data_IF_128197968100
#
_entry.id   IF_128197968100
#
_cell.length_a   1.000
_cell.length_b   1.000
_cell.length_c   1.000
_cell.angle_alpha   90.00
_cell.angle_beta   90.00
_cell.angle_gamma   90.00
#
_symmetry.space_group_name_H-M   'P 1'
#
loop_
_entity.id
_entity.type
_entity.pdbx_description
1 polymer ?
#
# COMPACT_ATOMS: atom_id res chain seq x y z
N UNK A 1 -12.47 22.91 23.71
CA UNK A 1 -11.38 21.71 23.03
C UNK A 1 -11.60 20.72 23.25
N UNK A 2 -12.39 20.08 24.88
CA UNK A 2 -12.76 18.64 25.58
C UNK A 2 -14.05 18.30 24.48
N UNK A 3 -15.05 19.34 23.42
CA UNK A 3 -16.23 18.61 23.35
C UNK A 3 -15.65 17.86 21.69
N UNK A 4 -14.51 18.25 21.26
CA UNK A 4 -13.84 18.06 19.86
C UNK A 4 -12.91 16.77 20.34
N UNK A 5 -12.32 16.45 21.12
CA UNK A 5 -11.90 15.18 21.84
C UNK A 5 -12.88 14.30 21.90
N UNK A 6 -13.82 14.90 22.89
CA UNK A 6 -14.13 13.69 23.35
C UNK A 6 -15.39 13.21 21.80
N UNK A 7 -15.61 13.74 20.88
CA UNK A 7 -16.22 13.31 19.37
C UNK A 7 -15.15 12.44 19.05
N UNK A 8 -13.94 12.44 18.85
CA UNK A 8 -12.99 12.03 18.10
C UNK A 8 -12.69 10.39 18.91
N UNK A 9 -12.85 10.75 20.02
CA UNK A 9 -12.87 9.43 21.03
C UNK A 9 -14.17 8.43 21.09
N UNK A 10 -15.08 8.97 20.64
CA UNK A 10 -16.85 8.11 19.90
C UNK A 10 -16.27 7.74 18.50
N UNK A 11 -15.80 8.44 17.75
CA UNK A 11 -15.42 7.54 16.47
C UNK A 11 -14.68 7.09 16.54
N UNK A 12 -12.94 6.86 17.32
CA UNK A 12 -12.23 6.15 17.53
C UNK A 12 -12.88 4.40 18.07
N UNK A 13 -13.68 4.57 19.08
CA UNK A 13 -14.31 3.04 19.49
C UNK A 13 -15.48 3.01 18.17
N UNK A 14 -16.01 3.59 17.31
CA UNK A 14 -16.61 2.78 16.45
C UNK A 14 -15.79 1.93 15.50
N UNK A 15 -14.37 2.53 14.98
CA UNK A 15 -13.43 1.38 14.42
C UNK A 15 -12.77 0.65 14.98
N UNK A 16 -13.34 0.22 16.02
CA UNK A 16 -12.92 -0.77 17.08
C UNK A 16 -14.00 -1.66 17.62
N UNK A 17 -15.58 -1.30 17.21
CA UNK A 17 -16.45 -1.94 17.54
C UNK A 17 -16.58 -3.41 16.74
N UNK A 18 -17.70 -4.27 16.63
CA UNK A 18 -18.02 -5.29 15.40
C UNK A 18 -17.97 -4.77 14.48
N UNK A 19 -17.67 -5.03 13.21
CA UNK A 19 -18.39 -4.60 11.85
C UNK A 19 -19.86 -4.50 11.40
N UNK A 20 -19.97 -5.95 12.11
CA UNK A 20 -21.58 -6.08 12.14
C UNK A 20 -22.84 -4.78 12.36
N UNK A 21 -22.37 -3.89 13.61
CA UNK A 21 -22.87 -3.27 14.17
C UNK A 21 -22.64 -1.60 13.93
N UNK A 22 -21.92 -1.34 13.10
CA UNK A 22 -20.56 -0.22 12.79
C UNK A 22 -22.11 0.89 12.58
N UNK A 23 -22.76 0.42 11.04
CA UNK A 23 -24.08 1.50 10.67
C UNK A 23 -24.56 1.79 11.85
N UNK A 24 -25.46 0.73 12.70
CA UNK A 24 -26.10 1.60 13.72
C UNK A 24 -25.70 2.56 14.51
N UNK A 25 -24.27 2.17 15.26
CA UNK A 25 -23.80 2.62 16.29
C UNK A 25 -23.38 3.88 15.48
N UNK A 26 -22.82 4.33 14.38
CA UNK A 26 -22.78 5.34 13.55
C UNK A 26 -23.70 6.14 13.36
N UNK A 27 -24.75 5.62 13.01
CA UNK A 27 -25.98 6.54 12.69
C UNK A 27 -26.64 7.42 14.35
N UNK A 28 -26.52 6.15 15.73
CA UNK A 28 -27.02 6.57 16.47
C UNK A 28 -26.15 7.59 17.00
N UNK A 29 -24.54 7.87 16.86
CA UNK A 29 -23.96 8.85 17.38
C UNK A 29 -23.95 9.82 16.44
N UNK A 30 -24.28 10.05 14.94
CA UNK A 30 -24.68 11.38 14.46
C UNK A 30 -25.98 12.13 14.45
N UNK A 31 -26.79 11.07 15.11
CA UNK A 31 -28.30 11.47 15.55
C UNK A 31 -28.35 12.15 17.01
N UNK A 32 -27.54 11.88 17.71
CA UNK A 32 -27.21 12.24 19.10
C UNK A 32 -26.30 13.91 19.41
N UNK A 33 -25.29 13.86 17.86
CA UNK A 33 -24.46 14.68 18.01
C UNK A 33 -25.13 16.21 17.32
N UNK A 34 -26.11 15.74 16.67
CA UNK A 34 -27.58 16.63 15.81
C UNK A 34 -27.94 17.25 16.96
N UNK A 35 -28.67 16.40 17.74
CA UNK A 35 -29.32 16.88 19.09
C UNK A 35 -28.87 17.65 20.07
N UNK A 36 -27.69 17.35 20.43
CA UNK A 36 -26.55 17.68 21.07
C UNK A 36 -26.07 19.46 20.25
N UNK A 37 -26.91 19.65 19.53
CA UNK A 37 -26.77 21.07 18.55
C UNK A 37 -25.43 21.50 17.90
N UNK A 38 -24.47 20.30 17.42
CA UNK A 38 -23.25 20.06 16.60
C UNK A 38 -23.57 19.16 15.37
N UNK A 39 -24.59 20.11 14.20
CA UNK A 39 -24.88 19.09 12.97
C UNK A 39 -23.47 19.37 12.02
N UNK A 40 -22.33 20.05 12.46
CA UNK A 40 -21.13 19.80 11.24
C UNK A 40 -20.49 18.28 11.90
N UNK A 41 -20.33 18.23 12.99
CA UNK A 41 -19.65 16.90 13.72
C UNK A 41 -20.78 15.45 13.33
N UNK A 42 -22.15 15.54 13.18
CA UNK A 42 -22.96 14.83 12.88
C UNK A 42 -22.56 14.54 11.67
N UNK A 43 -22.51 15.27 10.47
CA UNK A 43 -22.21 15.49 8.98
C UNK A 43 -21.12 14.37 8.83
N UNK A 44 -19.70 14.79 9.54
CA UNK A 44 -18.84 14.23 9.69
C UNK A 44 -18.74 12.56 10.21
N UNK A 45 -19.35 11.82 10.91
CA UNK A 45 -19.83 10.59 11.37
C UNK A 45 -20.55 10.02 10.23
N UNK A 46 -22.08 10.64 9.57
CA UNK A 46 -22.21 9.87 8.62
C UNK A 46 -20.90 10.23 7.62
N UNK A 47 -20.43 10.49 7.13
CA UNK A 47 -19.50 10.47 6.06
C UNK A 47 -18.59 9.32 6.15
N UNK A 48 -18.21 8.47 7.66
CA UNK A 48 -17.55 7.49 7.74
C UNK A 48 -17.79 6.01 7.13
N UNK A 49 -17.23 5.56 6.61
CA UNK A 49 -17.47 4.34 5.68
C UNK A 49 -17.22 3.51 6.58
N UNK A 50 -17.80 2.28 6.63
CA UNK A 50 -17.51 0.91 7.15
C UNK A 50 -16.60 0.02 7.27
N UNK A 51 -15.69 -0.20 8.49
CA UNK A 51 -14.43 -0.76 7.76
C UNK A 51 -14.19 -2.12 7.24
N UNK A 52 -14.14 -2.81 6.19
CA UNK A 52 -13.65 -4.17 5.54
C UNK A 52 -13.11 -4.75 6.99
N UNK A 53 -13.20 -5.95 7.08
CA UNK A 53 -12.82 -6.78 8.00
C UNK A 53 -10.83 -7.12 8.34
N UNK A 54 -10.26 -6.84 7.15
CA UNK A 54 -8.99 -6.89 7.18
C UNK A 54 -8.69 -5.18 7.79
N UNK A 55 -8.91 -4.12 7.40
CA UNK A 55 -8.68 -2.88 8.03
C UNK A 55 -9.15 -2.68 9.30
N UNK A 56 -10.09 -3.27 9.17
CA UNK A 56 -11.05 -3.42 11.30
C UNK A 56 -10.00 -4.18 11.74
N UNK A 57 -9.35 -5.25 11.61
CA UNK A 57 -7.97 -6.24 12.23
C UNK A 57 -7.53 -5.32 12.84
N UNK A 58 -6.48 -4.29 11.44
CA UNK A 58 -5.41 -3.69 11.74
C UNK A 58 -5.93 -2.51 12.85
N UNK A 59 -6.98 -1.91 12.46
CA UNK A 59 -7.59 -0.87 13.71
C UNK A 59 -7.35 -1.30 14.95
N UNK A 60 -8.09 -2.52 15.03
CA UNK A 60 -8.08 -2.87 16.91
C UNK A 60 -6.71 -3.64 17.41
N UNK A 61 -5.48 -3.84 16.06
CA UNK A 61 -4.57 -4.10 16.68
C UNK A 61 -3.51 -2.71 17.42
N UNK A 62 -4.08 -1.15 16.62
CA UNK A 62 -3.44 -0.25 16.71
C UNK A 62 -4.17 0.00 18.08
N UNK A 63 -5.08 -0.14 18.90
CA UNK A 63 -6.24 0.05 19.68
C UNK A 63 -5.83 -0.54 20.51
N UNK A 64 -5.30 -2.03 20.90
CA UNK A 64 -4.93 -2.69 21.68
C UNK A 64 -3.35 -2.73 22.16
N UNK A 65 -2.30 -2.93 21.13
CA UNK A 65 -1.22 -2.49 21.04
C UNK A 65 -0.02 -1.54 20.13
N UNK A 66 -0.47 -0.70 20.54
CA UNK A 66 0.26 1.09 19.78
C UNK A 66 1.55 0.75 19.52
N UNK A 67 1.88 0.18 20.95
CA UNK A 67 3.43 0.30 21.35
C UNK A 67 4.04 -1.20 20.21
N UNK A 68 3.47 -1.97 20.00
CA UNK A 68 3.46 -2.78 18.93
C UNK A 68 3.93 -2.52 17.28
N UNK A 69 2.78 -2.14 16.79
CA UNK A 69 2.61 -1.32 15.50
C UNK A 69 3.60 0.14 15.60
N UNK A 70 4.04 0.90 16.17
CA UNK A 70 4.75 1.52 16.03
C UNK A 70 6.46 1.27 16.28
N UNK A 71 6.64 0.19 17.16
CA UNK A 71 8.12 -0.79 17.14
C UNK A 71 8.10 -0.99 15.62
N UNK A 72 7.02 -1.53 14.77
CA UNK A 72 7.17 -1.71 13.32
C UNK A 72 7.22 -0.69 12.49
N UNK A 73 6.79 0.34 13.40
CA UNK A 73 7.10 1.78 11.74
C UNK A 73 8.76 2.68 12.08
N UNK A 74 9.35 1.90 13.77
CA UNK A 74 10.44 2.23 13.71
C UNK A 74 11.21 1.77 12.94
N UNK A 75 11.18 0.08 13.20
CA UNK A 75 12.20 -0.61 12.06
C UNK A 75 12.02 -0.02 10.52
N UNK A 76 10.84 0.52 10.03
CA UNK A 76 10.78 1.01 8.69
C UNK A 76 11.75 1.84 8.12
N UNK A 77 11.54 2.83 9.50
CA UNK A 77 11.91 4.37 9.15
C UNK A 77 13.62 4.34 8.89
N UNK A 78 14.26 3.02 10.06
CA UNK A 78 15.54 2.66 10.26
C UNK A 78 16.15 2.37 8.81
N UNK A 79 14.83 1.02 8.09
CA UNK A 79 15.18 0.67 6.81
C UNK A 79 15.15 1.88 5.95
N UNK A 80 14.23 2.26 5.69
CA UNK A 80 14.44 3.84 5.03
C UNK A 80 15.14 4.29 4.75
N UNK A 81 16.31 5.11 6.19
CA UNK A 81 17.50 5.53 6.28
C UNK A 81 18.79 4.44 5.60
N UNK A 82 18.47 3.36 5.70
CA UNK A 82 19.50 2.13 5.44
C UNK A 82 19.78 2.34 3.72
N UNK A 83 18.32 2.69 3.20
CA UNK A 83 18.23 2.73 1.89
C UNK A 83 18.84 3.43 0.99
N UNK A 84 18.56 4.76 1.93
CA UNK A 84 18.54 5.86 1.11
C UNK A 84 20.82 6.01 1.37
N UNK A 85 21.39 5.26 2.58
CA UNK A 85 23.12 5.40 2.85
C UNK A 85 23.26 4.25 1.93
N UNK A 86 22.68 3.40 1.59
CA UNK A 86 23.21 2.64 0.50
C UNK A 86 23.52 2.99 -0.90
N UNK A 87 22.73 4.15 -1.39
CA UNK A 87 22.87 4.70 -2.43
C UNK A 87 24.14 5.56 -2.33
N UNK A 88 24.44 5.74 -1.25
CA UNK A 88 25.87 6.44 -1.13
C UNK A 88 26.82 5.66 -0.52
N UNK A 89 27.03 4.52 -0.70
CA UNK A 89 28.21 3.41 -0.62
C UNK A 89 27.88 3.02 0.93
N UNK A 90 26.60 2.57 1.51
CA UNK A 90 26.00 2.12 2.81
C UNK A 90 26.05 0.43 2.96
N UNK A 91 26.17 0.29 4.37
CA UNK A 91 26.75 -1.12 4.92
C UNK A 91 25.11 -2.43 3.94
N UNK A 92 25.26 -2.93 3.51
CA UNK A 92 24.76 -3.79 2.85
C UNK A 92 24.35 -4.54 3.93
N UNK A 93 24.92 -5.01 4.82
CA UNK A 93 24.39 -5.56 6.02
C UNK A 93 23.73 -5.28 7.32
N UNK A 94 23.61 -3.59 6.97
CA UNK A 94 22.45 -3.26 7.79
C UNK A 94 21.76 -2.97 7.14
N UNK A 95 21.10 -2.95 5.74
CA UNK A 95 20.34 -2.74 5.38
C UNK A 95 19.62 -4.51 4.94
N UNK A 96 20.14 -5.48 5.05
CA UNK A 96 19.97 -7.04 5.24
C UNK A 96 19.25 -6.86 6.28
N UNK A 97 19.83 -7.02 8.03
CA UNK A 97 19.39 -7.25 8.79
C UNK A 97 18.09 -6.10 8.87
N UNK A 98 17.93 -5.11 8.71
CA UNK A 98 16.96 -4.03 9.13
C UNK A 98 15.20 -4.78 8.30
N UNK A 99 15.59 -5.37 7.18
CA UNK A 99 14.69 -5.97 5.97
C UNK A 99 14.12 -7.19 6.82
N UNK A 100 15.41 -8.07 7.35
CA UNK A 100 15.15 -9.07 8.06
C UNK A 100 13.63 -8.96 9.16
N UNK A 101 14.22 -8.04 10.16
CA UNK A 101 13.67 -7.44 11.41
C UNK A 101 12.55 -7.01 11.01
N UNK A 102 12.32 -6.26 9.79
CA UNK A 102 10.89 -6.15 9.17
C UNK A 102 9.95 -6.88 9.19
N UNK A 103 10.46 -8.26 8.31
CA UNK A 103 9.55 -9.21 7.75
C UNK A 103 9.04 -9.85 9.02
N UNK A 104 10.00 -9.89 10.08
CA UNK A 104 9.83 -10.73 11.72
C UNK A 104 8.69 -9.61 12.12
N UNK A 105 8.75 -8.59 12.01
CA UNK A 105 7.67 -7.83 12.98
C UNK A 105 5.99 -7.77 11.97
N UNK A 106 5.96 -8.07 10.87
CA UNK A 106 5.26 -7.67 10.23
C UNK A 106 4.47 -9.07 10.11
N UNK A 107 5.20 -10.67 9.91
CA UNK A 107 4.69 -11.65 10.20
C UNK A 107 4.01 -11.80 11.57
N UNK A 108 4.68 -11.26 12.96
CA UNK A 108 4.49 -11.35 13.66
C UNK A 108 2.85 -10.28 14.16
N UNK A 109 2.76 -8.95 13.57
CA UNK A 109 1.97 -7.96 13.88
C UNK A 109 0.09 -8.53 12.82
N UNK A 110 1.05 -8.94 12.07
CA UNK A 110 -0.12 -9.76 10.85
C UNK A 110 -0.68 -11.04 11.71
N UNK A 111 -0.39 -11.83 12.46
CA UNK A 111 -0.86 -12.95 12.88
C UNK A 111 -1.87 -12.13 14.62
N UNK A 112 -1.01 -11.10 14.99
CA UNK A 112 -2.07 -10.54 16.05
C UNK A 112 -3.51 -10.32 15.61
N UNK A 113 -3.49 -9.08 14.62
CA UNK A 113 -4.36 -8.87 13.84
C UNK A 113 -5.41 -10.21 13.47
N UNK A 114 -4.87 -10.85 13.17
CA UNK A 114 -5.72 -12.10 12.69
C UNK A 114 -6.40 -12.86 13.62
N UNK A 115 -6.02 -12.62 14.81
CA UNK A 115 -6.59 -12.98 16.25
C UNK A 115 -7.78 -12.51 16.50
N UNK A 116 -8.03 -11.28 16.35
CA UNK A 116 -9.34 -10.57 16.50
C UNK A 116 -9.98 -11.16 15.64
N UNK A 117 -9.63 -11.69 14.22
CA UNK A 117 -10.98 -11.74 13.73
C UNK A 117 -12.06 -13.19 13.62
N UNK A 118 -11.80 -13.91 14.93
CA UNK A 118 -12.27 -15.16 15.29
C UNK A 118 -12.34 -16.16 14.38
N UNK A 119 -12.16 -16.93 14.80
CA UNK A 119 -12.38 -18.69 14.14
C UNK A 119 -10.70 -18.70 13.27
N UNK A 120 -10.98 -19.52 12.04
CA UNK A 120 -10.33 -19.82 11.39
C UNK A 120 -10.36 -18.13 10.00
N UNK A 121 -8.95 -17.28 10.16
CA UNK A 121 -9.16 -16.32 9.45
C UNK A 121 -9.12 -16.76 7.42
N UNK A 122 -9.72 -15.97 6.92
CA UNK A 122 -9.74 -16.26 5.31
C UNK A 122 -8.53 -15.76 5.03
N UNK A 123 -7.40 -16.69 4.31
CA UNK A 123 -6.12 -16.70 3.88
C UNK A 123 -5.82 -15.07 2.98
N UNK A 124 -6.89 -14.47 2.34
CA UNK A 124 -6.63 -13.31 1.55
C UNK A 124 -6.91 -11.88 2.31
N UNK A 125 -7.89 -12.30 3.90
CA UNK A 125 -7.68 -11.09 4.75
C UNK A 125 -6.67 -11.40 5.67
N UNK A 126 -5.73 -12.19 5.69
CA UNK A 126 -4.56 -12.38 6.37
C UNK A 126 -3.71 -11.34 5.25
N UNK A 127 -3.44 -11.60 3.77
CA UNK A 127 -2.74 -11.17 3.19
C UNK A 127 -3.33 -9.49 3.00
N UNK A 128 -4.09 -9.17 3.19
CA UNK A 128 -4.14 -8.02 2.96
C UNK A 128 -4.05 -7.21 4.38
N UNK A 129 -4.38 -7.88 5.52
CA UNK A 129 -3.23 -7.37 6.35
C UNK A 129 -2.11 -7.18 6.50
N UNK A 130 -1.27 -8.12 6.13
CA UNK A 130 0.20 -8.10 6.11
C UNK A 130 0.42 -6.97 4.91
N UNK A 131 0.05 -6.77 3.81
CA UNK A 131 0.44 -6.11 3.23
C UNK A 131 -0.39 -4.33 3.48
N UNK A 132 -0.86 -3.91 4.25
CA UNK A 132 -1.50 -3.00 4.91
C UNK A 132 -0.31 -2.62 6.17
N UNK A 133 0.51 -3.85 6.84
CA UNK A 133 1.44 -2.79 7.83
C UNK A 133 2.82 -3.10 7.38
N UNK A 134 3.19 -4.18 5.68
CA UNK A 134 4.14 -3.84 4.80
C UNK A 134 3.96 -1.82 4.35
N UNK A 135 2.91 -1.71 3.99
CA UNK A 135 2.69 -0.34 3.09
C UNK A 135 3.02 0.50 4.13
N UNK A 136 2.44 0.16 5.58
CA UNK A 136 2.74 1.22 6.69
C UNK A 136 4.52 1.41 7.48
N UNK A 137 4.98 0.48 7.30
CA UNK A 137 6.22 0.14 7.19
C UNK A 137 7.38 0.64 6.46
N UNK A 138 6.62 1.13 4.85
CA UNK A 138 7.49 1.39 3.82
C UNK A 138 7.21 2.78 3.81
N UNK A 139 6.11 3.51 4.09
CA UNK A 139 5.58 4.91 3.75
C UNK A 139 5.11 5.53 5.25
N UNK A 140 5.60 7.09 5.22
CA UNK A 140 5.20 7.39 6.26
C UNK A 140 3.59 7.87 6.67
N UNK A 141 3.43 8.09 5.37
CA UNK A 141 1.75 8.94 4.95
C UNK A 141 1.34 7.69 5.60
N UNK A 142 1.33 6.37 5.05
CA UNK A 142 0.56 4.95 5.47
C UNK A 142 0.57 5.12 7.01
N UNK A 143 1.78 5.10 7.41
CA UNK A 143 2.30 4.51 8.60
C UNK A 143 1.42 5.39 10.06
N UNK A 144 1.20 7.00 9.18
CA UNK A 144 0.29 7.94 10.16
C UNK A 144 -1.32 7.67 10.02
N UNK A 145 -1.81 7.09 8.45
CA UNK A 145 -3.03 6.54 9.07
C UNK A 145 -3.67 5.55 9.37
N UNK A 146 -2.12 4.10 9.60
CA UNK A 146 -2.69 3.39 10.47
C UNK A 146 -2.69 3.65 12.23
N UNK A 147 -1.90 4.85 12.46
CA UNK A 147 -1.87 5.00 13.65
C UNK A 147 -2.90 5.76 14.28
N UNK A 148 -3.49 6.20 13.23
CA UNK A 148 -5.08 6.96 13.65
C UNK A 148 -6.22 5.83 14.07
N UNK A 149 -5.43 4.72 13.71
CA UNK A 149 -6.80 3.38 13.73
C UNK A 149 -8.32 3.39 13.05
N UNK A 150 -8.39 3.74 12.33
CA UNK A 150 -9.67 4.30 11.42
C UNK A 150 -9.54 3.79 9.81
N UNK A 151 -9.02 2.70 9.82
CA UNK A 151 -9.13 3.17 8.31
C UNK A 151 -10.13 1.55 7.89
N UNK A 152 -10.70 2.51 7.07
CA UNK A 152 -12.08 1.78 5.68
C UNK A 152 -11.15 0.82 4.99
N UNK A 153 -10.50 1.00 4.29
CA UNK A 153 -9.45 0.01 3.51
C UNK A 153 -8.19 -0.57 3.56
N UNK A 154 -8.37 -1.65 3.54
CA UNK A 154 -6.59 -1.96 3.76
C UNK A 154 -5.63 -1.26 2.40
N UNK A 155 -4.36 -1.59 2.65
CA UNK A 155 -3.59 -0.59 1.82
C UNK A 155 -3.14 -1.60 0.73
N UNK A 156 -3.19 -1.23 -0.47
CA UNK A 156 -2.65 -2.15 -1.43
C UNK A 156 -0.61 -2.79 -1.21
N UNK A 157 -0.34 -3.70 -1.66
CA UNK A 157 0.82 -3.68 -1.39
C UNK A 157 2.07 -3.19 -2.24
N UNK A 158 3.10 -2.27 -1.62
CA UNK A 158 3.60 -1.23 -2.41
C UNK A 158 4.05 -2.53 -3.58
N UNK A 159 3.79 -2.49 -4.98
CA UNK A 159 4.36 -3.66 -6.46
C UNK A 159 5.98 -3.66 -6.11
N UNK A 160 6.52 -4.60 -5.63
CA UNK A 160 7.68 -5.30 -5.11
C UNK A 160 8.28 -4.45 -6.33
N UNK A 161 9.72 -3.70 -5.83
CA UNK A 161 11.05 -3.51 -6.76
C UNK A 161 10.62 -3.30 -8.45
N UNK A 162 10.30 -1.93 -8.25
CA UNK A 162 10.29 -1.28 -9.85
C UNK A 162 9.83 -0.13 -9.79
N UNK A 163 9.45 0.98 -8.95
CA UNK A 163 8.29 1.57 -9.40
C UNK A 163 8.83 2.83 -8.16
N UNK A 164 10.12 3.21 -8.58
CA UNK A 164 10.50 4.80 -7.79
C UNK A 164 9.81 5.90 -9.31
N UNK A 165 8.65 6.02 -9.00
CA UNK A 165 8.18 6.84 -9.70
C UNK A 165 6.62 7.36 -8.76
N UNK A 166 7.04 8.46 -7.73
CA UNK A 166 6.01 9.27 -7.08
C UNK A 166 4.94 9.18 -7.93
N UNK A 167 3.27 9.01 -7.32
CA UNK A 167 2.55 9.84 -7.30
C UNK A 167 1.53 9.98 -6.24
N UNK A 168 1.90 10.74 -5.66
CA UNK A 168 0.61 11.44 -3.96
C UNK A 168 -0.67 11.54 -4.57
N UNK A 169 -1.55 10.94 -4.50
CA UNK A 169 -2.89 11.24 -4.33
C UNK A 169 -3.26 11.64 -3.12
N UNK A 170 -3.40 12.89 -2.84
CA UNK A 170 -4.45 13.71 -1.93
C UNK A 170 -5.39 14.17 -2.54
N UNK A 171 -6.52 13.16 -1.56
CA UNK A 171 -7.81 13.89 -1.68
C UNK A 171 -7.91 14.99 -1.09
N UNK A 172 -7.73 16.67 -1.19
CA UNK A 172 -7.99 17.02 -0.55
C UNK A 172 -9.40 17.70 -0.19
N UNK A 173 -9.61 18.08 1.31
CA UNK A 173 -11.19 18.84 1.37
C UNK A 173 -11.16 19.93 1.09
N UNK A 174 -12.30 19.98 0.33
CA UNK A 174 -12.54 21.95 -0.18
C UNK A 174 -14.04 21.55 0.27
N UNK A 175 -14.66 22.28 0.93
CA UNK A 175 -16.27 22.46 1.16
C UNK A 175 -16.68 23.75 0.09
N UNK A 176 -17.25 23.74 -0.37
CA UNK A 176 -18.46 24.54 -0.61
C UNK A 176 -19.76 24.41 -0.43
N UNK A 177 -20.65 25.33 -0.03
CA UNK A 177 -21.94 25.29 0.27
C UNK A 177 -22.90 25.59 -0.75
N UNK A 178 -24.10 24.41 -0.15
CA UNK A 178 -25.33 24.26 -1.13
C UNK A 178 -26.21 25.52 -1.94
N UNK A 179 -27.19 25.35 -2.83
CA UNK A 179 -28.23 25.13 -2.64
C UNK A 179 -29.76 23.48 -2.66
N UNK A 180 -30.14 23.21 -2.00
CA UNK A 180 -31.21 22.45 -2.59
C UNK A 180 -32.26 22.25 -3.59
N UNK A 181 -32.55 20.76 -4.10
CA UNK A 181 -33.30 19.98 -4.63
C UNK A 181 -33.51 19.24 -5.73
N UNK A 182 -33.48 18.21 -5.33
CA UNK A 182 -34.31 17.11 -6.36
C UNK A 182 -33.61 16.94 -7.79
N UNK A 183 -32.65 16.18 -8.13
CA UNK A 183 -32.92 15.34 -9.08
C UNK A 183 -31.50 14.21 -9.50
N UNK A 184 -31.58 13.35 -8.79
CA UNK A 184 -30.02 12.35 -8.35
C UNK A 184 -30.01 11.48 -9.04
N UNK A 185 -30.88 10.39 -9.90
CA UNK A 185 -30.95 9.63 -10.60
C UNK A 185 -30.16 9.52 -12.07
N UNK A 186 -29.82 10.65 -12.38
CA UNK A 186 -29.43 11.08 -13.62
C UNK A 186 -27.91 11.26 -13.77
N UNK A 187 -27.41 12.04 -12.13
CA UNK A 187 -25.87 12.51 -12.16
C UNK A 187 -25.08 10.99 -11.62
N UNK A 188 -25.87 10.44 -10.91
CA UNK A 188 -25.18 8.93 -10.67
C UNK A 188 -24.52 8.11 -11.75
N UNK A 189 -25.20 8.44 -12.50
CA UNK A 189 -25.52 7.30 -14.01
C UNK A 189 -24.16 7.36 -14.83
N UNK A 190 -24.61 8.74 -14.89
CA UNK A 190 -23.05 9.58 -15.72
C UNK A 190 -21.47 9.66 -15.14
N UNK A 191 -21.87 9.99 -13.82
CA UNK A 191 -20.83 9.53 -12.99
C UNK A 191 -19.98 7.97 -13.31
N UNK A 192 -20.49 6.89 -13.15
CA UNK A 192 -20.52 5.69 -13.06
C UNK A 192 -19.98 5.70 -14.64
N UNK A 193 -20.37 5.80 -15.74
CA UNK A 193 -20.16 5.67 -17.43
C UNK A 193 -18.87 6.00 -17.56
N UNK A 194 -18.41 7.28 -16.64
CA UNK A 194 -17.17 8.24 -17.04
C UNK A 194 -16.12 7.37 -16.47
N UNK A 195 -16.79 6.54 -14.84
CA UNK A 195 -15.45 5.68 -14.53
C UNK A 195 -15.03 5.05 -15.10
N UNK A 196 -16.40 4.20 -15.52
CA UNK A 196 -15.90 2.44 -16.55
C UNK A 196 -15.14 2.89 -18.03
N UNK A 197 -15.52 3.75 -18.80
CA UNK A 197 -14.82 4.51 -19.62
C UNK A 197 -13.33 4.84 -19.34
N UNK A 198 -12.95 5.39 -17.96
CA UNK A 198 -11.81 5.91 -17.75
C UNK A 198 -10.66 4.25 -17.30
N UNK A 199 -11.80 3.44 -16.55
CA UNK A 199 -10.87 2.11 -16.28
C UNK A 199 -10.67 1.71 -17.37
N UNK A 200 -11.39 1.35 -18.67
CA UNK A 200 -11.30 0.90 -20.00
C UNK A 200 -10.02 1.46 -21.13
N UNK A 201 -10.08 2.35 -20.62
CA UNK A 201 -8.98 3.47 -21.41
C UNK A 201 -7.68 2.92 -20.53
N UNK A 202 -7.50 3.16 -18.98
CA UNK A 202 -6.38 2.43 -18.41
C UNK A 202 -5.84 1.47 -18.62
N UNK A 203 -6.76 0.11 -18.68
CA UNK A 203 -6.57 -0.95 -18.84
C UNK A 203 -5.88 -0.93 -20.84
N UNK A 204 -6.61 -0.33 -21.47
CA UNK A 204 -5.95 -0.01 -23.09
C UNK A 204 -4.17 0.36 -23.05
N UNK A 205 -4.40 1.24 -21.88
CA UNK A 205 -2.64 1.86 -21.95
C UNK A 205 -1.84 0.90 -21.14
N UNK A 206 -2.29 0.17 -20.06
CA UNK A 206 -1.39 -0.61 -19.58
C UNK A 206 -1.32 -2.05 -20.88
N UNK A 207 -2.32 -2.72 -21.53
CA UNK A 207 -1.96 -3.55 -22.03
C UNK A 207 -1.00 -3.04 -23.32
N UNK A 208 -0.92 -1.87 -24.27
CA UNK A 208 0.02 -1.53 -24.61
C UNK A 208 1.50 -1.05 -24.21
N UNK A 209 1.40 -0.74 -23.06
CA UNK A 209 2.72 -0.82 -22.36
C UNK A 209 3.35 -2.24 -22.01
N UNK A 210 2.45 -3.12 -21.89
CA UNK A 210 2.90 -4.58 -21.34
C UNK A 210 3.24 -5.48 -22.44
N UNK A 211 2.72 -5.07 -24.01
CA UNK A 211 3.08 -5.69 -25.22
C UNK A 211 4.47 -4.98 -25.46
N UNK A 212 5.04 -3.63 -25.87
CA UNK A 212 5.87 -2.55 -25.82
C UNK A 212 7.10 -3.26 -25.05
N UNK A 213 6.66 -3.29 -23.76
CA UNK A 213 8.13 -3.61 -22.62
C UNK A 213 8.28 -5.48 -23.59
N UNK A 214 7.27 -6.36 -23.73
CA UNK A 214 7.56 -7.40 -24.08
C UNK A 214 8.54 -7.61 -25.25
N UNK A 215 8.49 -6.62 -25.99
CA UNK A 215 8.97 -6.05 -27.38
C UNK A 215 10.52 -5.80 -27.24
N UNK A 216 10.63 -4.83 -26.00
CA UNK A 216 11.79 -4.72 -25.66
C UNK A 216 12.65 -5.38 -25.32
N UNK A 217 12.03 -6.66 -24.13
CA UNK A 217 12.79 -8.05 -24.04
C UNK A 217 13.27 -8.65 -24.77
N UNK A 218 12.31 -9.12 -25.96
CA UNK A 218 12.49 -9.89 -26.72
C UNK A 218 14.01 -9.11 -28.09
N UNK A 219 13.86 -7.81 -27.90
CA UNK A 219 14.92 -7.49 -28.91
C UNK A 219 16.51 -7.41 -27.68
N UNK A 220 16.20 -7.50 -26.49
CA UNK A 220 17.57 -7.56 -25.35
C UNK A 220 18.17 -9.09 -25.32
N UNK A 221 16.78 -10.30 -25.88
CA UNK A 221 17.56 -11.02 -25.72
C UNK A 221 17.97 -11.44 -27.11
N UNK A 222 18.03 -11.26 -28.24
CA UNK A 222 18.42 -11.17 -29.85
C UNK A 222 19.39 -10.42 -29.68
N UNK A 223 20.06 -9.78 -28.76
CA UNK A 223 21.35 -8.66 -28.57
C UNK A 223 22.15 -9.34 -27.64
N UNK A 224 21.50 -9.89 -26.60
CA UNK A 224 22.61 -11.00 -26.22
C UNK A 224 22.95 -11.59 -26.32
N UNK A 225 22.18 -12.73 -27.67
CA UNK A 225 22.80 -14.00 -27.84
C UNK A 225 23.40 -13.73 -29.01
N UNK A 226 23.43 -12.42 -29.98
CA UNK A 226 24.53 -12.28 -31.23
C UNK A 226 25.90 -10.87 -30.47
N UNK A 227 26.00 -11.21 -29.19
CA UNK A 227 27.06 -10.62 -28.23
C UNK A 227 27.99 -12.13 -28.09
N UNK A 228 27.07 -12.85 -27.28
CA UNK A 228 27.62 -14.39 -27.19
C UNK A 228 28.00 -15.08 -27.77
N UNK A 229 27.77 -14.99 -29.26
CA UNK A 229 28.26 -15.71 -31.02
C UNK A 229 29.30 -15.15 -30.71
N UNK A 230 29.64 -13.50 -31.23
CA UNK A 230 30.64 -12.68 -31.01
C UNK A 230 31.50 -12.88 -30.33
N UNK A 231 31.76 -13.26 -28.59
CA UNK A 231 32.54 -13.52 -27.66
C UNK A 231 32.93 -15.04 -28.40
N UNK A 232 32.32 -15.96 -28.53
CA UNK A 232 32.39 -17.50 -28.67
C UNK A 232 33.75 -17.58 -30.20
N UNK A 233 33.45 -16.60 -31.04
CA UNK A 233 33.98 -16.42 -31.95
C UNK A 233 35.80 -16.12 -31.59
N UNK A 234 35.21 -14.98 -30.82
CA UNK A 234 36.54 -14.27 -30.54
C UNK A 234 37.53 -15.27 -29.80
N UNK A 235 37.08 -16.12 -28.65
CA UNK A 235 37.54 -17.03 -28.02
C UNK A 235 37.86 -17.92 -28.90
N UNK A 236 37.67 -18.52 -29.80
CA UNK A 236 37.84 -19.70 -31.09
C UNK A 236 39.36 -18.83 -31.92
N UNK A 237 39.19 -17.52 -31.92
CA UNK A 237 40.40 -16.95 -32.71
C UNK A 237 41.44 -17.05 -31.70
N UNK A 238 41.47 -16.75 -30.56
CA UNK A 238 42.57 -16.80 -29.48
C UNK A 238 42.80 -17.80 -29.31
N UNK A 239 42.34 -19.23 -28.93
CA UNK A 239 42.48 -20.58 -29.09
C UNK A 239 43.20 -20.59 -30.38
N UNK A 240 42.83 -20.46 -31.09
CA UNK A 240 43.27 -20.91 -32.56
C UNK A 240 45.01 -20.22 -32.48
N UNK A 241 45.39 -18.83 -32.49
CA UNK A 241 46.20 -17.90 -32.31
C UNK A 241 47.47 -18.69 -31.26
N UNK A 242 46.70 -18.90 -30.35
CA UNK A 242 47.71 -19.35 -28.86
C UNK A 242 48.06 -20.44 -29.61
N UNK A 243 47.74 -21.83 -30.44
CA UNK A 243 48.39 -22.91 -31.33
C UNK A 243 49.31 -22.50 -31.83
N UNK A 244 49.23 -21.42 -32.69
CA UNK A 244 50.12 -21.28 -33.63
C UNK A 244 50.95 -20.78 -33.31
N UNK A 245 51.08 -20.05 -32.27
CA UNK A 245 52.49 -19.50 -31.04
C UNK A 245 53.32 -20.55 -30.42
N UNK A 246 52.53 -21.81 -29.90
CA UNK A 246 53.22 -22.71 -29.62
C UNK A 246 53.79 -24.02 -30.26
N UNK A 247 53.49 -23.32 -32.09
CA UNK A 247 54.20 -23.92 -33.06
C UNK A 247 55.34 -23.39 -33.68
N UNK A 248 55.42 -22.24 -33.26
CA UNK A 248 56.58 -21.46 -33.81
C UNK A 248 57.28 -21.10 -32.51
N UNK A 249 57.44 -21.72 -31.67
CA UNK A 249 58.45 -22.06 -30.34
C UNK A 249 59.41 -23.24 -30.06
N UNK A 250 58.53 -24.23 -31.01
CA UNK A 250 59.16 -25.39 -30.90
C UNK A 250 59.77 -25.87 -32.21
#
# INVERSE_FOLDING_TARGET
MGEIEGVEREIAELFVAPPEGFTEARNALAKRLKEGGDPEAARRVTALRKPVRSAWAVNRLVHEDRSAVEALLKVGEQLRLAQRRALSGGDADELRRRSEERRKLVTEQTRRAARTLGGDPVPAVVEEIAATLEAASADEDAARQVLEGRLSKPFARPAGFGDVAGLKVVPGTGGQEAPEATADDGAERASREREVRAAERRERQMRERAERMRAEVTAMEERLAERKEKLREAEAEARGAAVELKRLRR
#
